data_IF_705466331649
#
_entry.id   IF_705466331649
#
_cell.length_a   1.000
_cell.length_b   1.000
_cell.length_c   1.000
_cell.angle_alpha   90.00
_cell.angle_beta   90.00
_cell.angle_gamma   90.00
#
_symmetry.space_group_name_H-M   'P 1'
#
loop_
_entity.id
_entity.type
_entity.pdbx_description
1 polymer ?
#
# COMPACT_ATOMS: atom_id res chain seq x y z
N UNK A 1 -57.13 -72.83 62.61
CA UNK A 1 -58.52 -72.04 63.01
C UNK A 1 -57.71 -70.98 64.04
N UNK A 2 -58.21 -69.73 62.97
CA UNK A 2 -59.04 -68.51 63.56
C UNK A 2 -58.61 -67.83 64.25
N UNK A 3 -58.74 -66.38 64.45
CA UNK A 3 -58.18 -65.36 63.43
C UNK A 3 -58.76 -63.84 63.72
N UNK A 4 -58.00 -62.80 63.22
CA UNK A 4 -58.61 -61.51 63.27
C UNK A 4 -57.66 -60.83 62.49
N UNK A 5 -58.26 -60.29 61.38
CA UNK A 5 -58.33 -58.86 61.15
C UNK A 5 -57.31 -57.93 60.22
N UNK A 6 -57.30 -58.06 58.65
CA UNK A 6 -57.05 -56.98 58.18
C UNK A 6 -57.20 -55.64 58.50
N UNK A 7 -55.92 -55.02 57.74
CA UNK A 7 -56.02 -53.70 57.60
C UNK A 7 -54.58 -53.12 56.56
N UNK A 8 -55.37 -52.43 55.34
CA UNK A 8 -54.62 -52.73 53.86
C UNK A 8 -54.11 -51.31 53.74
N UNK A 9 -53.08 -50.86 53.83
CA UNK A 9 -52.61 -49.54 53.58
C UNK A 9 -52.84 -49.20 52.40
N UNK A 10 -53.25 -48.33 51.82
CA UNK A 10 -53.06 -47.64 50.83
C UNK A 10 -52.19 -46.14 51.17
N UNK A 11 -51.21 -46.52 50.40
CA UNK A 11 -50.06 -45.38 50.21
C UNK A 11 -50.99 -44.38 48.38
N UNK A 12 -51.40 -43.50 49.38
CA UNK A 12 -51.55 -42.63 48.34
C UNK A 12 -50.86 -41.58 47.98
N UNK A 13 -50.19 -42.25 46.92
CA UNK A 13 -48.99 -41.13 46.05
C UNK A 13 -50.05 -39.76 45.20
N UNK A 14 -50.09 -39.00 46.25
CA UNK A 14 -50.31 -37.75 45.61
C UNK A 14 -48.62 -37.18 44.24
N UNK A 15 -48.63 -37.94 43.04
CA UNK A 15 -48.16 -36.98 41.99
C UNK A 15 -48.55 -35.48 41.96
N UNK A 16 -48.37 -34.76 42.25
CA UNK A 16 -48.43 -33.26 41.99
C UNK A 16 -47.31 -33.27 40.59
N UNK A 17 -48.19 -33.04 39.61
CA UNK A 17 -48.19 -32.93 38.07
C UNK A 17 -47.38 -31.31 38.01
N UNK A 18 -46.71 -31.16 38.72
CA UNK A 18 -46.09 -29.95 38.07
C UNK A 18 -46.43 -29.55 36.62
N UNK A 19 -47.37 -29.62 35.78
CA UNK A 19 -47.60 -28.86 34.74
C UNK A 19 -47.10 -27.56 34.09
N UNK A 20 -45.22 -27.92 33.92
CA UNK A 20 -44.56 -27.00 33.31
C UNK A 20 -45.63 -26.12 31.57
N UNK A 21 -46.32 -25.73 31.50
CA UNK A 21 -46.49 -25.19 31.12
C UNK A 21 -45.05 -24.28 30.22
N UNK A 22 -44.84 -24.12 28.82
CA UNK A 22 -44.44 -23.05 28.63
C UNK A 22 -44.38 -21.79 29.36
N UNK A 23 -43.11 -21.21 29.87
CA UNK A 23 -42.92 -19.86 30.44
C UNK A 23 -43.23 -18.86 29.73
N UNK A 24 -44.23 -18.01 28.99
CA UNK A 24 -44.12 -17.29 28.34
C UNK A 24 -43.02 -15.76 28.89
N UNK A 25 -42.08 -15.72 28.14
CA UNK A 25 -40.69 -14.86 28.21
C UNK A 25 -41.70 -13.67 28.59
N UNK A 26 -41.28 -13.15 29.60
CA UNK A 26 -42.14 -11.86 30.26
C UNK A 26 -41.09 -10.93 29.24
N UNK A 27 -41.71 -10.25 28.85
CA UNK A 27 -40.82 -9.14 28.31
C UNK A 27 -40.34 -8.05 29.12
N UNK A 28 -39.16 -8.04 29.15
CA UNK A 28 -38.33 -7.15 30.00
C UNK A 28 -38.80 -5.55 30.38
N UNK A 29 -38.77 -5.14 31.39
CA UNK A 29 -39.04 -3.78 31.61
C UNK A 29 -38.53 -3.14 32.12
N UNK A 30 -38.22 -1.47 31.61
CA UNK A 30 -37.06 -0.76 32.55
C UNK A 30 -36.58 -1.07 33.38
N UNK A 31 -37.35 -0.87 34.27
CA UNK A 31 -36.54 -1.53 35.59
C UNK A 31 -35.62 -2.83 35.47
N UNK A 32 -35.81 -4.08 34.83
CA UNK A 32 -35.56 -4.87 34.85
C UNK A 32 -34.11 -4.36 33.98
N UNK A 33 -34.07 -3.60 33.28
CA UNK A 33 -32.67 -3.73 32.42
C UNK A 33 -31.71 -2.87 33.66
N UNK A 34 -32.49 -1.94 34.25
CA UNK A 34 -31.85 -1.25 35.59
C UNK A 34 -30.80 -2.05 36.21
N UNK A 35 -31.90 -2.54 36.80
CA UNK A 35 -31.27 -4.31 37.41
C UNK A 35 -29.57 -4.56 36.89
N UNK A 36 -29.99 -5.41 35.60
CA UNK A 36 -29.31 -5.87 34.71
C UNK A 36 -27.73 -5.11 34.56
N UNK A 37 -27.93 -3.45 34.72
CA UNK A 37 -26.85 -2.59 34.17
C UNK A 37 -26.18 -2.58 35.64
N UNK A 38 -26.74 -2.09 36.60
CA UNK A 38 -26.42 -2.56 37.81
C UNK A 38 -25.71 -3.74 38.28
N UNK A 39 -25.95 -4.56 38.19
CA UNK A 39 -25.03 -6.07 38.65
C UNK A 39 -24.34 -6.06 37.41
N UNK A 40 -23.89 -5.60 36.41
CA UNK A 40 -23.11 -5.35 35.34
C UNK A 40 -23.58 -6.45 34.27
N UNK A 41 -24.23 -7.08 34.11
CA UNK A 41 -24.82 -8.61 33.33
C UNK A 41 -24.97 -8.19 32.05
N UNK A 42 -24.03 -7.31 31.31
CA UNK A 42 -23.98 -7.02 30.09
C UNK A 42 -24.41 -7.92 28.66
N UNK A 43 -24.57 -9.22 28.67
CA UNK A 43 -24.74 -10.04 27.77
C UNK A 43 -26.65 -9.70 27.60
N UNK A 44 -26.76 -10.18 29.07
CA UNK A 44 -28.10 -9.91 28.71
C UNK A 44 -29.13 -8.77 29.01
N UNK A 45 -28.77 -7.98 29.53
CA UNK A 45 -28.96 -6.67 29.20
C UNK A 45 -29.11 -6.54 27.48
N UNK A 46 -28.31 -6.71 26.70
CA UNK A 46 -28.54 -6.36 25.57
C UNK A 46 -28.83 -7.43 24.80
N UNK A 47 -29.29 -8.67 25.14
CA UNK A 47 -30.08 -9.34 24.37
C UNK A 47 -31.42 -9.21 24.44
N UNK A 48 -31.84 -8.47 25.57
CA UNK A 48 -33.41 -7.36 26.00
C UNK A 48 -33.04 -6.17 25.93
N UNK A 49 -32.73 -5.06 25.46
CA UNK A 49 -32.66 -3.92 25.81
C UNK A 49 -33.52 -3.53 24.63
N UNK A 50 -34.36 -4.13 23.69
CA UNK A 50 -35.44 -3.91 23.05
C UNK A 50 -36.89 -4.75 22.75
N UNK A 51 -36.80 -5.29 24.32
CA UNK A 51 -37.62 -5.81 24.69
C UNK A 51 -38.80 -4.94 24.93
N UNK A 52 -38.58 -3.93 25.68
CA UNK A 52 -39.01 -2.47 25.99
C UNK A 52 -40.06 -1.98 24.88
N UNK A 53 -40.78 -1.01 25.15
CA UNK A 53 -41.59 -0.39 23.94
C UNK A 53 -40.94 0.84 23.27
N UNK A 54 -41.35 0.99 22.57
CA UNK A 54 -40.24 2.30 21.70
C UNK A 54 -40.00 3.80 22.11
N UNK A 55 -41.56 3.73 22.95
CA UNK A 55 -41.90 5.53 23.77
C UNK A 55 -40.78 5.13 25.21
N UNK A 56 -40.20 4.20 25.49
CA UNK A 56 -39.64 3.92 26.77
C UNK A 56 -37.92 3.89 26.83
N UNK A 57 -37.95 3.94 24.87
CA UNK A 57 -36.20 3.90 24.62
C UNK A 57 -35.90 5.34 24.64
N UNK A 58 -35.84 6.10 25.88
CA UNK A 58 -35.66 7.89 26.05
C UNK A 58 -33.84 7.60 26.25
N UNK A 59 -33.54 8.81 27.02
CA UNK A 59 -32.35 9.15 26.81
C UNK A 59 -31.30 8.02 27.79
N UNK A 60 -32.58 7.81 28.81
CA UNK A 60 -32.15 7.23 29.90
C UNK A 60 -31.58 5.30 29.63
N UNK A 61 -32.50 5.37 28.53
CA UNK A 61 -31.99 3.90 27.71
C UNK A 61 -30.98 3.69 27.57
N UNK A 62 -30.85 5.32 26.19
CA UNK A 62 -29.50 5.17 25.60
C UNK A 62 -28.33 4.73 26.26
N UNK A 63 -28.79 5.65 27.46
CA UNK A 63 -26.99 5.57 28.01
C UNK A 63 -26.34 4.15 28.57
N UNK A 64 -27.56 3.49 28.83
CA UNK A 64 -27.78 2.51 29.58
C UNK A 64 -27.21 1.14 28.34
N UNK A 65 -27.76 1.30 27.49
CA UNK A 65 -27.26 0.85 26.56
C UNK A 65 -26.18 0.71 25.71
N UNK A 66 -25.59 2.19 25.75
CA UNK A 66 -24.52 2.55 24.86
C UNK A 66 -23.02 1.90 26.56
N UNK A 67 -23.47 2.25 27.56
CA UNK A 67 -22.48 1.72 28.65
C UNK A 67 -22.57 0.22 28.75
N UNK A 68 -23.65 -1.03 28.34
CA UNK A 68 -23.99 -1.91 28.47
C UNK A 68 -23.29 -2.77 27.08
N UNK A 69 -23.14 -1.70 26.44
CA UNK A 69 -22.39 -2.33 25.17
C UNK A 69 -20.89 -1.95 25.60
N UNK A 70 -20.11 -0.96 25.77
CA UNK A 70 -18.59 -1.16 26.16
C UNK A 70 -18.38 -1.90 27.03
N UNK A 71 -19.08 -2.06 28.55
CA UNK A 71 -18.94 -3.02 29.13
C UNK A 71 -18.72 -4.27 28.63
N UNK A 72 -19.29 -4.96 27.96
CA UNK A 72 -19.88 -6.16 27.14
C UNK A 72 -18.61 -6.03 26.63
N UNK A 73 -18.06 -5.24 25.22
CA UNK A 73 -17.00 -5.61 24.42
C UNK A 73 -15.73 -5.98 25.63
N UNK A 74 -15.47 -4.65 26.32
CA UNK A 74 -14.21 -4.48 26.86
C UNK A 74 -14.01 -5.33 28.23
N UNK A 75 -14.75 -6.92 28.53
CA UNK A 75 -15.10 -7.61 29.03
C UNK A 75 -14.52 -8.74 28.20
N UNK A 76 -14.73 -9.10 26.92
CA UNK A 76 -14.41 -10.02 25.96
C UNK A 76 -13.12 -9.50 25.39
N UNK A 77 -12.50 -8.02 25.26
CA UNK A 77 -11.03 -7.69 24.95
C UNK A 77 -9.88 -8.80 25.85
N UNK A 78 -10.81 -7.93 27.30
CA UNK A 78 -9.65 -8.58 28.60
C UNK A 78 -9.26 -9.92 28.41
N UNK A 79 -10.84 -10.77 28.61
CA UNK A 79 -10.82 -11.92 28.69
C UNK A 79 -10.33 -12.39 27.69
N UNK A 80 -9.69 -11.85 26.39
CA UNK A 80 -9.28 -12.56 24.61
C UNK A 80 -10.26 -13.34 24.42
N UNK A 81 -11.53 -13.14 24.54
CA UNK A 81 -12.58 -14.33 24.24
C UNK A 81 -13.01 -13.88 22.65
N UNK A 82 -11.78 -13.68 21.96
CA UNK A 82 -12.03 -13.57 20.40
C UNK A 82 -13.09 -14.60 19.55
N UNK A 83 -13.91 -15.27 19.82
CA UNK A 83 -14.61 -16.32 19.11
C UNK A 83 -15.44 -15.38 18.08
N UNK A 84 -15.98 -16.25 17.47
CA UNK A 84 -16.96 -15.94 16.17
C UNK A 84 -17.95 -15.55 16.86
N UNK A 85 -18.66 -16.18 18.09
CA UNK A 85 -19.89 -16.09 18.35
C UNK A 85 -19.90 -14.43 18.64
N UNK A 86 -18.94 -14.42 19.75
CA UNK A 86 -18.82 -12.84 20.04
C UNK A 86 -19.06 -11.66 19.48
N UNK A 87 -18.06 -12.27 18.10
CA UNK A 87 -18.07 -11.24 16.89
C UNK A 87 -19.53 -11.28 16.46
N UNK A 88 -20.08 -12.14 16.17
CA UNK A 88 -21.44 -11.59 15.43
C UNK A 88 -21.93 -10.99 16.26
N UNK A 89 -22.32 -11.28 17.46
CA UNK A 89 -23.60 -10.53 18.53
C UNK A 89 -22.66 -8.88 18.92
N UNK A 90 -21.32 -8.95 18.72
CA UNK A 90 -20.91 -7.32 18.60
C UNK A 90 -21.57 -6.50 17.56
N UNK A 91 -21.70 -7.60 16.06
CA UNK A 91 -21.75 -6.63 14.53
C UNK A 91 -23.21 -6.54 14.74
N UNK A 92 -23.94 -7.71 15.30
CA UNK A 92 -25.56 -7.57 15.61
C UNK A 92 -25.76 -6.22 16.10
N UNK A 93 -25.34 -6.13 17.34
CA UNK A 93 -25.70 -4.84 18.16
C UNK A 93 -25.11 -3.52 17.21
N UNK A 94 -24.12 -3.58 16.73
CA UNK A 94 -23.41 -2.17 15.90
C UNK A 94 -24.44 -1.83 15.04
N UNK A 95 -25.75 -3.08 14.41
CA UNK A 95 -26.47 -2.00 14.01
C UNK A 95 -27.69 -1.34 14.29
N UNK A 96 -28.14 -0.99 15.61
CA UNK A 96 -28.51 -0.20 16.61
C UNK A 96 -28.31 1.21 16.27
N UNK A 97 -28.88 2.27 15.98
CA UNK A 97 -28.54 3.95 15.75
C UNK A 97 -28.08 4.46 16.76
N UNK A 98 -28.59 3.64 18.23
CA UNK A 98 -27.81 4.27 19.47
C UNK A 98 -26.51 3.92 19.48
N UNK A 99 -25.82 2.75 19.09
CA UNK A 99 -24.49 2.53 19.20
C UNK A 99 -23.27 2.44 18.30
N UNK A 100 -23.96 2.71 16.63
CA UNK A 100 -23.33 2.80 16.03
C UNK A 100 -23.34 4.37 15.68
N UNK A 101 -23.62 5.21 16.05
CA UNK A 101 -23.53 6.91 17.25
C UNK A 101 -22.24 6.61 17.76
N UNK A 102 -22.69 6.19 18.88
CA UNK A 102 -21.77 5.76 20.23
C UNK A 102 -19.99 5.87 19.96
N UNK A 103 -19.23 6.76 20.55
CA UNK A 103 -17.82 6.57 19.46
C UNK A 103 -17.08 5.57 21.16
N UNK A 104 -17.38 5.61 22.28
CA UNK A 104 -16.65 4.44 23.12
C UNK A 104 -16.75 2.92 22.86
N UNK A 105 -18.37 2.83 22.00
CA UNK A 105 -18.60 1.79 21.66
C UNK A 105 -17.56 1.15 19.94
N UNK A 106 -17.88 2.38 19.51
CA UNK A 106 -17.05 2.30 18.34
C UNK A 106 -15.25 1.62 18.33
N UNK A 107 -14.87 2.37 19.26
CA UNK A 107 -13.08 2.26 19.94
C UNK A 107 -13.71 1.01 20.47
N UNK A 108 -14.34 0.55 21.45
CA UNK A 108 -14.19 -0.74 21.62
C UNK A 108 -13.82 -2.01 20.41
N UNK A 109 -15.45 -1.61 20.03
CA UNK A 109 -15.65 -2.27 18.72
C UNK A 109 -14.55 -2.85 17.92
N UNK A 110 -13.90 -1.48 17.27
CA UNK A 110 -12.63 -1.80 16.10
C UNK A 110 -11.87 -2.31 17.14
N UNK A 111 -11.27 -2.24 18.68
CA UNK A 111 -10.22 -2.72 19.47
C UNK A 111 -10.63 -4.48 19.35
N UNK A 112 -11.54 -5.03 19.36
CA UNK A 112 -11.89 -6.72 19.45
C UNK A 112 -11.77 -6.73 18.02
N UNK A 113 -12.00 -5.90 17.05
CA UNK A 113 -11.82 -6.60 15.50
C UNK A 113 -10.43 -6.95 15.45
N UNK A 114 -9.31 -6.07 15.42
CA UNK A 114 -8.36 -6.53 15.91
C UNK A 114 -7.85 -7.50 16.59
N UNK A 115 -8.27 -8.23 17.53
CA UNK A 115 -7.99 -8.81 18.16
C UNK A 115 -8.84 -10.59 17.65
N UNK A 116 -9.64 -10.06 17.20
CA UNK A 116 -10.95 -11.50 16.33
C UNK A 116 -9.83 -11.93 15.19
N UNK A 117 -9.32 -10.61 14.22
CA UNK A 117 -9.29 -11.60 12.77
C UNK A 117 -7.62 -11.85 12.85
N UNK A 118 -7.15 -11.57 13.96
CA UNK A 118 -5.63 -11.89 14.32
C UNK A 118 -6.02 -13.75 14.71
N UNK A 119 -6.71 -13.65 15.45
CA UNK A 119 -6.72 -15.11 15.69
C UNK A 119 -7.39 -15.70 14.58
N UNK A 120 -8.36 -15.80 14.26
CA UNK A 120 -8.98 -16.18 12.75
C UNK A 120 -8.07 -16.43 11.52
N UNK A 121 -7.10 -15.53 11.50
CA UNK A 121 -5.99 -15.82 10.29
C UNK A 121 -5.25 -16.80 10.67
N UNK A 122 -4.77 -17.24 12.28
CA UNK A 122 -4.31 -18.33 12.72
C UNK A 122 -4.63 -19.24 12.73
N UNK A 123 -6.35 -19.36 12.46
CA UNK A 123 -6.87 -20.88 12.12
C UNK A 123 -6.76 -21.16 10.94
N UNK A 124 -6.63 -20.13 9.70
CA UNK A 124 -6.47 -20.69 8.46
C UNK A 124 -7.62 -20.62 7.99
N UNK A 125 -8.48 -20.11 8.40
CA UNK A 125 -9.78 -19.54 7.99
C UNK A 125 -10.22 -17.98 6.93
N UNK A 126 -8.86 -18.21 6.23
CA UNK A 126 -8.81 -16.99 5.65
C UNK A 126 -9.80 -16.19 4.43
N UNK A 127 -10.74 -17.09 4.07
CA UNK A 127 -12.10 -16.72 3.15
C UNK A 127 -13.19 -15.92 4.48
N UNK A 128 -13.46 -16.89 5.04
CA UNK A 128 -14.28 -16.81 6.08
C UNK A 128 -13.99 -15.10 6.63
N UNK A 129 -12.65 -15.20 7.39
CA UNK A 129 -11.77 -13.83 8.23
C UNK A 129 -12.13 -12.56 6.88
N UNK A 130 -11.83 -13.11 5.64
CA UNK A 130 -12.03 -11.41 4.97
C UNK A 130 -13.39 -11.60 4.43
N UNK A 131 -14.37 -12.02 4.26
CA UNK A 131 -15.65 -11.40 4.22
C UNK A 131 -16.29 -10.91 5.56
N UNK A 132 -16.20 -11.18 6.61
CA UNK A 132 -16.12 -10.87 7.87
C UNK A 132 -15.45 -9.51 8.17
N UNK A 133 -14.37 -9.05 7.82
CA UNK A 133 -13.70 -8.02 7.76
C UNK A 133 -14.30 -6.83 6.89
N UNK A 134 -14.96 -7.79 5.51
CA UNK A 134 -15.40 -6.86 4.03
C UNK A 134 -16.41 -6.41 4.72
N UNK A 135 -17.41 -7.02 5.70
CA UNK A 135 -18.62 -6.46 6.29
C UNK A 135 -18.46 -5.88 7.41
N UNK A 136 -17.93 -5.95 8.25
CA UNK A 136 -17.47 -4.96 9.38
C UNK A 136 -16.85 -3.74 9.08
N UNK A 137 -16.23 -3.61 7.90
CA UNK A 137 -14.79 -2.41 7.33
C UNK A 137 -16.25 -1.60 6.77
N UNK A 138 -17.56 -2.22 6.22
CA UNK A 138 -18.53 -1.63 5.43
C UNK A 138 -19.83 -0.58 6.44
N UNK A 139 -19.69 -1.05 7.25
CA UNK A 139 -20.39 -1.07 8.55
C UNK A 139 -19.47 -0.05 9.71
N UNK A 140 -18.49 0.24 9.56
CA UNK A 140 -17.61 0.87 10.48
C UNK A 140 -17.16 2.13 10.28
N UNK A 141 -16.79 3.07 10.80
CA UNK A 141 -16.40 4.62 10.37
C UNK A 141 -15.18 4.88 9.99
N UNK A 142 -14.67 3.50 9.19
CA UNK A 142 -13.57 3.39 8.30
C UNK A 142 -12.12 4.26 8.30
N UNK A 143 -11.56 3.94 10.11
CA UNK A 143 -10.73 4.86 10.75
C UNK A 143 -9.47 4.37 9.42
N UNK A 144 -8.55 4.99 9.22
CA UNK A 144 -7.40 5.21 8.62
C UNK A 144 -6.54 4.34 9.34
N UNK A 145 -6.13 4.37 10.46
CA UNK A 145 -4.71 3.80 11.09
C UNK A 145 -5.94 2.39 10.82
N UNK A 146 -7.03 1.64 11.18
CA UNK A 146 -7.08 0.13 11.23
C UNK A 146 -7.55 0.36 9.80
N UNK A 147 -7.33 1.05 8.77
CA UNK A 147 -7.13 0.74 7.16
C UNK A 147 -5.37 0.06 7.46
N UNK A 148 -4.80 0.54 7.61
CA UNK A 148 -3.03 0.45 7.60
C UNK A 148 -3.05 -0.88 8.48
N UNK A 149 -3.80 -1.25 9.79
CA UNK A 149 -3.90 -2.61 10.18
C UNK A 149 -4.23 -3.47 9.28
N UNK A 150 -5.53 -3.17 9.13
CA UNK A 150 -5.91 -4.62 7.90
C UNK A 150 -5.42 -4.98 6.96
N UNK A 151 -4.35 -4.09 6.50
CA UNK A 151 -3.60 -4.21 5.05
C UNK A 151 -2.26 -4.83 5.39
N UNK A 152 -2.15 -4.32 6.40
CA UNK A 152 -0.85 -5.22 7.32
C UNK A 152 -1.34 -7.15 7.39
N UNK A 153 -2.60 -6.99 8.02
CA UNK A 153 -3.05 -8.46 8.44
C UNK A 153 -3.18 -9.35 7.28
N UNK A 154 -3.97 -8.83 5.89
CA UNK A 154 -4.68 -9.63 5.19
C UNK A 154 -4.02 -9.59 3.79
N UNK A 155 -3.15 -10.49 3.82
CA UNK A 155 -1.88 -10.53 2.42
C UNK A 155 -2.76 -10.96 1.18
N UNK A 156 -3.52 -11.45 1.19
CA UNK A 156 -4.67 -12.18 -0.18
C UNK A 156 -5.82 -10.93 -0.31
N UNK A 157 -5.85 -10.20 0.17
CA UNK A 157 -6.45 -9.18 -0.46
C UNK A 157 -6.66 -8.79 -2.17
N UNK A 158 -7.84 -8.87 -3.33
CA UNK A 158 -7.63 -8.61 -4.10
C UNK A 158 -7.22 -7.02 -4.55
N UNK A 159 -7.41 -6.30 -5.89
CA UNK A 159 -7.39 -5.02 -6.32
C UNK A 159 -8.16 -4.29 -5.84
N UNK A 160 -9.10 -4.64 -5.57
CA UNK A 160 -10.81 -3.65 -5.83
C UNK A 160 -10.91 -4.17 -3.74
N UNK A 161 -10.77 -4.95 -3.21
CA UNK A 161 -10.61 -5.05 -1.84
C UNK A 161 -9.39 -4.23 -1.52
N UNK A 162 -8.39 -4.40 -1.24
CA UNK A 162 -7.13 -3.41 -1.21
C UNK A 162 -7.30 -2.00 -1.02
N UNK A 163 -8.57 -1.60 -2.41
CA UNK A 163 -8.38 -0.24 -2.48
C UNK A 163 -9.54 0.44 -1.40
N UNK A 164 -10.30 -0.35 -1.23
CA UNK A 164 -11.34 0.30 -0.03
C UNK A 164 -10.70 0.35 1.37
N UNK A 165 -9.37 0.22 1.29
CA UNK A 165 -8.61 0.19 2.71
C UNK A 165 -7.95 1.24 2.50
N UNK A 166 -6.90 1.49 1.48
CA UNK A 166 -5.68 1.85 0.64
C UNK A 166 -6.49 3.47 0.42
N UNK A 167 -7.47 3.42 -0.22
CA UNK A 167 -8.04 4.71 -0.17
C UNK A 167 -8.62 5.89 1.00
N UNK A 168 -8.36 5.40 1.79
CA UNK A 168 -9.23 5.38 3.16
C UNK A 168 -7.86 6.47 3.79
N UNK A 169 -6.20 5.57 4.01
CA UNK A 169 -5.40 6.13 4.34
C UNK A 169 -4.88 6.86 3.76
N UNK A 170 -4.90 6.90 2.33
CA UNK A 170 -4.17 8.10 1.26
C UNK A 170 -4.41 9.13 1.03
N UNK A 171 -5.82 9.60 1.37
CA UNK A 171 -6.79 10.82 1.72
C UNK A 171 -6.98 11.52 2.93
N UNK A 172 -6.77 10.70 4.23
CA UNK A 172 -7.25 11.18 5.46
C UNK A 172 -6.17 12.37 5.64
N UNK A 173 -6.91 13.37 6.90
CA UNK A 173 -6.02 14.09 7.40
C UNK A 173 -4.32 13.67 8.19
N UNK A 174 -4.23 12.71 8.20
CA UNK A 174 -3.41 11.97 9.16
C UNK A 174 -2.43 11.14 7.95
N UNK A 175 -2.22 11.45 6.80
CA UNK A 175 -1.67 10.91 5.49
C UNK A 175 -0.34 10.99 5.87
N UNK A 176 -0.22 12.17 6.15
CA UNK A 176 1.40 12.29 6.32
C UNK A 176 2.08 11.43 6.69
N UNK A 177 1.76 11.32 8.08
CA UNK A 177 1.97 9.80 8.95
C UNK A 177 1.92 8.73 8.69
N UNK A 178 0.45 8.39 8.08
CA UNK A 178 0.50 6.92 7.60
C UNK A 178 0.85 6.62 6.09
N UNK A 179 1.27 7.12 5.41
CA UNK A 179 2.23 6.96 3.54
C UNK A 179 3.27 6.59 3.99
N UNK A 180 3.99 7.20 5.18
CA UNK A 180 5.63 6.44 5.46
C UNK A 180 5.52 4.73 6.13
N UNK A 181 4.24 4.15 6.39
CA UNK A 181 4.29 3.18 6.67
C UNK A 181 4.72 2.01 5.96
N UNK A 182 5.37 1.26 5.82
CA UNK A 182 6.21 0.69 5.04
C UNK A 182 5.26 -0.10 3.97
N UNK A 183 4.27 -0.60 4.65
CA UNK A 183 2.83 -1.58 4.00
C UNK A 183 2.33 -0.76 3.09
N UNK A 184 2.01 0.70 3.66
CA UNK A 184 1.39 1.59 2.37
C UNK A 184 2.41 1.71 1.39
N UNK A 185 3.54 2.53 1.63
CA UNK A 185 4.48 2.41 0.31
C UNK A 185 4.38 1.51 -0.45
N UNK A 186 4.78 0.09 0.00
CA UNK A 186 4.85 -0.40 -0.80
C UNK A 186 3.48 -1.08 -1.72
N UNK A 187 2.26 -1.18 -1.43
CA UNK A 187 1.39 -1.10 -1.65
C UNK A 187 0.86 0.05 -2.82
N UNK A 188 0.85 1.65 -2.25
CA UNK A 188 1.08 2.71 -3.49
C UNK A 188 1.89 2.79 -4.63
N UNK A 189 3.07 2.47 -4.37
CA UNK A 189 4.18 2.71 -5.07
C UNK A 189 3.75 1.50 -6.65
N UNK A 190 3.41 0.41 -5.82
CA UNK A 190 3.15 -0.71 -6.85
C UNK A 190 2.15 -0.82 -7.57
N UNK A 191 1.04 0.02 -7.31
CA UNK A 191 0.11 0.68 -7.82
C UNK A 191 0.45 1.10 -8.85
N UNK A 192 0.94 2.55 -8.27
CA UNK A 192 1.35 3.52 -9.29
C UNK A 192 1.89 3.14 -10.21
N UNK A 193 3.34 2.22 -10.44
CA UNK A 193 3.91 1.67 -11.35
C UNK A 193 2.98 0.87 -12.27
N UNK A 194 2.32 -0.10 -12.03
CA UNK A 194 1.67 -1.09 -12.64
C UNK A 194 0.58 -0.27 -13.37
N UNK A 195 0.14 1.35 -12.53
CA UNK A 195 -0.65 1.96 -13.60
C UNK A 195 -0.38 2.56 -14.64
N UNK A 196 1.09 3.52 -14.27
CA UNK A 196 1.79 4.09 -15.61
C UNK A 196 2.35 3.08 -16.33
N UNK A 197 2.12 1.75 -16.29
CA UNK A 197 2.35 0.54 -17.23
C UNK A 197 1.31 0.52 -17.89
N UNK A 198 0.44 0.06 -17.17
CA UNK A 198 -1.15 0.26 -17.93
C UNK A 198 -1.61 1.14 -18.68
N UNK A 199 -2.05 2.30 -18.00
CA UNK A 199 -2.44 3.60 -19.03
C UNK A 199 -1.61 4.40 -19.79
N UNK A 200 -2.08 4.21 -21.06
CA UNK A 200 -1.29 4.99 -21.96
C UNK A 200 -1.88 6.28 -22.28
N UNK A 201 -2.93 6.99 -21.71
CA UNK A 201 -3.59 8.22 -22.27
C UNK A 201 -3.03 8.72 -21.25
N UNK A 202 -1.78 9.68 -21.89
CA UNK A 202 -1.47 10.82 -20.27
C UNK A 202 -2.65 11.34 -19.60
N UNK A 203 -3.27 12.56 -20.52
CA UNK A 203 -4.69 12.65 -19.34
C UNK A 203 -5.35 11.97 -18.71
N UNK A 204 -5.38 10.93 -18.88
CA UNK A 204 -6.20 9.68 -17.93
C UNK A 204 -5.20 9.43 -16.61
N UNK A 205 -3.78 8.88 -17.24
CA UNK A 205 -3.22 8.72 -16.23
C UNK A 205 -3.05 9.97 -15.51
N UNK A 206 -2.91 10.99 -15.39
CA UNK A 206 -2.74 12.21 -14.94
C UNK A 206 -4.20 12.83 -14.05
N UNK A 207 -5.34 12.73 -14.23
CA UNK A 207 -6.16 13.09 -13.81
C UNK A 207 -6.46 11.76 -12.51
N UNK A 208 -6.31 10.86 -12.86
CA UNK A 208 -6.18 9.34 -11.88
C UNK A 208 -5.15 9.72 -10.84
N UNK A 209 -4.06 9.64 -11.13
CA UNK A 209 -2.90 9.94 -10.44
C UNK A 209 -2.78 11.12 -9.13
N UNK A 210 -3.54 11.95 -10.03
CA UNK A 210 -4.19 13.70 -8.93
C UNK A 210 -5.09 12.95 -8.09
N UNK A 211 -6.32 12.02 -8.45
CA UNK A 211 -6.93 11.59 -7.46
C UNK A 211 -6.77 10.75 -6.66
N UNK A 212 -5.70 9.76 -6.73
CA UNK A 212 -5.43 8.53 -6.08
C UNK A 212 -4.88 8.90 -4.79
N UNK A 213 -4.38 10.01 -4.53
CA UNK A 213 -3.84 10.43 -3.37
C UNK A 213 -3.75 11.73 -3.29
N UNK A 214 -3.62 12.75 -1.92
CA UNK A 214 -3.77 13.90 -1.48
C UNK A 214 -2.41 14.33 -1.66
N UNK A 215 -1.85 15.54 -1.51
CA UNK A 215 -0.48 15.98 -1.82
C UNK A 215 0.57 15.83 0.11
N UNK A 216 -0.36 15.34 0.93
CA UNK A 216 0.68 15.03 1.89
C UNK A 216 1.03 13.88 2.32
N UNK A 217 0.53 12.79 1.62
CA UNK A 217 0.55 11.42 1.01
C UNK A 217 1.36 11.55 -0.01
N UNK A 218 1.65 12.30 -0.86
CA UNK A 218 2.21 12.46 -1.92
C UNK A 218 3.97 12.84 -1.77
N UNK A 219 3.77 13.87 -0.95
CA UNK A 219 5.19 14.16 -0.71
C UNK A 219 6.35 13.49 0.49
N UNK A 220 5.11 12.06 1.11
CA UNK A 220 5.92 11.19 1.58
C UNK A 220 6.24 10.23 0.29
N UNK A 221 5.99 9.84 -0.23
CA UNK A 221 5.95 8.90 -1.77
C UNK A 221 6.81 9.42 -2.46
N UNK A 222 6.54 10.85 -2.92
CA UNK A 222 7.64 11.03 -4.08
C UNK A 222 9.33 10.70 -4.13
N UNK A 223 9.57 10.83 -2.65
CA UNK A 223 11.04 10.31 -2.86
C UNK A 223 11.56 8.86 -3.44
N UNK A 224 10.61 8.08 -3.46
CA UNK A 224 10.94 6.85 -3.55
C UNK A 224 10.95 6.70 -5.10
N UNK A 225 10.43 7.34 -5.86
CA UNK A 225 10.24 7.97 -7.24
C UNK A 225 11.54 8.61 -7.66
N UNK A 226 12.02 9.75 -7.04
CA UNK A 226 13.22 10.50 -7.23
C UNK A 226 14.16 9.25 -7.23
N UNK A 227 14.33 8.52 -6.49
CA UNK A 227 15.62 7.94 -6.31
C UNK A 227 15.31 6.76 -7.40
N UNK A 228 13.96 6.60 -8.13
CA UNK A 228 13.93 4.81 -8.73
C UNK A 228 13.98 5.63 -10.06
N UNK A 229 13.85 7.38 -10.12
CA UNK A 229 14.56 7.81 -11.66
C UNK A 229 15.57 7.65 -11.49
N UNK A 230 16.72 7.35 -11.12
CA UNK A 230 18.30 7.48 -10.96
C UNK A 230 18.76 5.83 -10.95
N UNK A 231 17.51 4.89 -10.36
CA UNK A 231 17.64 3.19 -10.19
C UNK A 231 18.30 2.88 -11.69
N UNK A 232 18.75 1.50 -11.29
CA UNK A 232 19.75 0.76 -12.28
C UNK A 232 18.47 0.09 -13.09
N UNK A 233 17.12 -0.29 -12.70
CA UNK A 233 16.21 -0.77 -13.64
C UNK A 233 15.48 0.43 -14.44
N UNK A 234 15.48 -0.43 -15.66
CA UNK A 234 15.32 0.41 -16.45
C UNK A 234 13.69 0.95 -17.23
N UNK A 235 12.72 -0.54 -16.04
CA UNK A 235 11.61 -0.11 -15.97
C UNK A 235 10.62 0.57 -15.00
N UNK A 236 11.41 0.26 -14.11
CA UNK A 236 11.49 1.27 -12.92
C UNK A 236 11.57 2.82 -13.23
N UNK A 237 12.64 3.16 -13.65
CA UNK A 237 13.10 4.41 -14.33
C UNK A 237 12.07 4.92 -14.99
N UNK A 238 11.40 4.23 -16.38
CA UNK A 238 9.95 5.04 -16.99
C UNK A 238 9.28 4.63 -16.55
N UNK A 239 8.39 4.18 -15.60
CA UNK A 239 7.34 4.14 -14.65
C UNK A 239 7.65 5.62 -13.94
N UNK A 240 8.26 5.37 -13.15
CA UNK A 240 8.96 6.44 -12.38
C UNK A 240 9.00 7.99 -12.92
N UNK A 241 9.01 8.31 -13.80
CA UNK A 241 9.45 9.33 -15.10
C UNK A 241 8.17 9.77 -15.09
N UNK A 242 7.22 8.77 -15.82
CA UNK A 242 5.68 9.15 -15.96
C UNK A 242 4.86 9.15 -14.89
N UNK A 243 4.97 8.91 -13.43
CA UNK A 243 4.35 9.40 -12.41
C UNK A 243 4.84 10.61 -11.50
N UNK A 244 5.86 10.97 -12.09
CA UNK A 244 6.20 12.45 -11.62
C UNK A 244 5.84 13.19 -12.62
N UNK A 245 6.17 13.07 -14.09
CA UNK A 245 5.56 13.70 -14.85
C UNK A 245 4.02 14.15 -14.62
N UNK A 246 3.53 13.00 -14.60
CA UNK A 246 1.89 13.44 -14.51
C UNK A 246 1.53 14.36 -13.54
N UNK A 247 1.96 13.99 -12.25
CA UNK A 247 2.21 15.25 -10.88
C UNK A 247 2.55 16.30 -11.21
N UNK A 248 3.59 16.71 -12.03
CA UNK A 248 4.34 18.09 -12.89
C UNK A 248 5.51 18.57 -11.89
N UNK A 249 5.76 16.95 -11.07
CA UNK A 249 7.35 17.36 -9.80
C UNK A 249 8.25 16.92 -10.15
N UNK A 250 8.74 16.52 -11.64
CA UNK A 250 10.06 16.59 -12.03
C UNK A 250 10.29 17.71 -12.22
N UNK A 251 11.70 17.97 -11.78
CA UNK A 251 13.10 18.64 -11.67
C UNK A 251 13.33 18.74 -12.98
N UNK A 252 13.57 20.42 -13.85
CA UNK A 252 14.29 20.32 -15.34
C UNK A 252 15.17 19.14 -15.43
N UNK A 253 16.17 19.30 -14.45
CA UNK A 253 17.68 18.58 -14.59
C UNK A 253 17.64 17.35 -14.55
N UNK A 254 16.53 16.61 -13.62
CA UNK A 254 16.39 15.00 -13.70
C UNK A 254 15.30 14.70 -14.87
N UNK A 255 15.06 15.70 -14.93
CA UNK A 255 14.20 14.95 -16.73
C UNK A 255 14.85 15.13 -17.72
N UNK A 256 16.24 15.65 -17.56
CA UNK A 256 16.93 15.74 -18.56
C UNK A 256 17.90 14.64 -18.55
N UNK A 257 18.54 14.59 -17.58
CA UNK A 257 19.33 13.58 -16.89
C UNK A 257 18.61 11.81 -17.46
N UNK A 258 17.58 11.71 -17.29
CA UNK A 258 16.77 11.03 -17.46
C UNK A 258 16.67 10.41 -19.13
N UNK A 259 16.30 11.55 -19.62
CA UNK A 259 16.12 11.50 -21.18
C UNK A 259 16.97 11.25 -21.42
N UNK A 260 18.29 11.92 -21.41
CA UNK A 260 19.24 11.60 -21.81
C UNK A 260 19.93 9.95 -21.41
N UNK A 261 20.02 9.93 -20.06
CA UNK A 261 19.99 8.28 -19.85
C UNK A 261 19.14 7.55 -20.82
N UNK A 262 18.16 7.64 -21.26
CA UNK A 262 17.04 6.86 -21.99
C UNK A 262 17.85 6.73 -23.19
N UNK A 263 18.15 7.65 -23.97
CA UNK A 263 18.67 7.63 -25.19
C UNK A 263 20.37 6.88 -25.25
N UNK A 264 20.93 6.37 -23.84
CA UNK A 264 22.34 5.88 -23.70
C UNK A 264 21.84 4.19 -23.77
N UNK A 265 20.38 4.16 -23.15
CA UNK A 265 20.29 2.66 -22.73
C UNK A 265 19.52 2.33 -23.49
N UNK A 266 19.53 2.17 -24.72
CA UNK A 266 18.64 1.70 -26.12
C UNK A 266 17.17 2.11 -26.73
N UNK A 267 16.99 3.34 -26.61
CA UNK A 267 15.50 3.89 -26.70
C UNK A 267 14.86 3.08 -27.33
N UNK A 268 13.21 2.74 -27.87
CA UNK A 268 12.80 2.31 -28.03
C UNK A 268 11.92 3.18 -28.39
N UNK A 269 11.42 3.10 -30.09
CA UNK A 269 10.68 3.93 -30.64
C UNK A 269 8.76 4.43 -29.78
N UNK A 270 8.78 5.55 -29.76
CA UNK A 270 7.79 5.67 -29.11
C UNK A 270 7.72 7.67 -28.66
N UNK A 271 6.60 7.84 -28.34
CA UNK A 271 6.94 9.00 -26.93
C UNK A 271 7.85 9.54 -26.56
N UNK A 272 8.00 8.77 -25.59
CA UNK A 272 9.40 8.77 -24.86
C UNK A 272 10.80 8.89 -25.83
N UNK A 273 11.23 8.28 -26.50
CA UNK A 273 11.65 8.90 -27.92
C UNK A 273 11.83 10.19 -28.48
N UNK A 274 11.16 10.54 -28.63
CA UNK A 274 10.61 12.32 -29.32
C UNK A 274 11.07 12.73 -27.98
N UNK A 275 10.36 12.62 -27.06
CA UNK A 275 10.88 13.54 -25.94
C UNK A 275 12.40 13.74 -25.78
N UNK A 276 13.16 12.70 -25.46
CA UNK A 276 14.57 12.58 -25.04
C UNK A 276 15.66 13.41 -26.50
N UNK A 277 14.98 12.57 -27.69
CA UNK A 277 15.47 13.47 -28.80
C UNK A 277 15.12 14.98 -28.75
N UNK A 278 14.13 15.35 -28.64
CA UNK A 278 14.39 16.73 -28.37
C UNK A 278 15.10 17.21 -27.47
N UNK A 279 15.09 16.62 -26.49
CA UNK A 279 15.62 16.87 -24.96
C UNK A 279 17.68 17.32 -25.42
N UNK A 280 17.27 16.36 -26.14
CA UNK A 280 19.33 15.99 -26.54
C UNK A 280 19.55 17.68 -27.41
N UNK A 281 18.82 17.58 -28.33
CA UNK A 281 19.00 18.87 -28.97
C UNK A 281 18.71 20.01 -28.44
N UNK A 282 17.90 20.48 -27.43
CA UNK A 282 17.48 21.52 -26.03
C UNK A 282 19.00 21.65 -25.66
N UNK A 283 19.50 20.68 -24.85
CA UNK A 283 20.84 21.13 -24.12
C UNK A 283 21.48 21.07 -24.87
N UNK A 284 21.87 20.98 -26.20
CA UNK A 284 22.81 20.94 -27.34
C UNK A 284 23.09 22.80 -27.31
N UNK A 285 22.29 23.18 -27.37
CA UNK A 285 22.03 24.97 -27.52
C UNK A 285 22.31 25.61 -26.24
N UNK A 286 22.29 24.89 -25.08
CA UNK A 286 22.93 25.54 -23.72
C UNK A 286 24.26 24.88 -23.11
N UNK A 287 25.62 25.23 -23.32
CA UNK A 287 26.34 24.83 -22.80
C UNK A 287 26.11 24.78 -21.32
N UNK A 288 26.10 25.98 -20.47
CA UNK A 288 25.94 25.81 -18.89
C UNK A 288 24.92 24.72 -18.10
N UNK A 289 23.81 24.59 -19.22
CA UNK A 289 22.69 22.99 -18.89
C UNK A 289 23.54 21.64 -19.01
N UNK A 290 24.11 21.48 -19.87
CA UNK A 290 24.65 20.67 -20.90
C UNK A 290 25.40 19.97 -19.12
N UNK A 291 26.96 21.24 -18.67
CA UNK A 291 27.24 20.85 -17.85
C UNK A 291 26.86 20.31 -16.26
N UNK A 292 25.82 20.93 -16.01
CA UNK A 292 25.14 20.73 -14.78
C UNK A 292 24.16 19.43 -15.61
N UNK A 293 23.95 18.72 -16.44
CA UNK A 293 23.14 17.92 -16.83
C UNK A 293 24.55 16.28 -16.27
N UNK A 294 25.97 16.85 -17.22
CA UNK A 294 26.64 15.85 -16.71
C UNK A 294 27.51 15.80 -15.44
N UNK A 295 27.42 16.90 -14.61
CA UNK A 295 27.61 16.45 -13.63
C UNK A 295 26.85 15.57 -12.49
N UNK A 296 25.42 15.70 -13.08
CA UNK A 296 24.50 14.36 -11.92
C UNK A 296 24.60 13.27 -12.72
N UNK A 297 24.91 12.98 -13.95
CA UNK A 297 25.15 11.90 -14.80
C UNK A 297 26.10 10.95 -14.49
N UNK A 298 27.36 11.86 -14.42
CA UNK A 298 28.95 11.12 -13.41
C UNK A 298 28.64 10.44 -12.45
N UNK A 299 27.55 10.76 -11.43
CA UNK A 299 27.23 10.24 -10.03
C UNK A 299 26.76 8.52 -10.46
N UNK A 300 26.07 8.31 -11.44
CA UNK A 300 25.51 7.38 -12.02
C UNK A 300 26.38 6.13 -11.96
N UNK A 301 25.89 5.04 -11.58
CA UNK A 301 26.95 3.96 -11.36
C UNK A 301 25.94 2.19 -11.83
N UNK A 302 26.25 2.19 -13.50
CA UNK A 302 27.21 2.19 -14.17
C UNK A 302 26.68 3.53 -14.67
N UNK A 303 27.68 3.64 -15.40
CA UNK A 303 27.57 5.52 -16.39
C UNK A 303 26.26 4.33 -17.66
N UNK A 304 25.53 5.23 -18.21
CA UNK A 304 24.53 4.70 -19.35
C UNK A 304 25.40 4.52 -20.65
N UNK A 305 25.22 3.56 -21.53
CA UNK A 305 25.62 3.23 -22.53
C UNK A 305 26.05 1.89 -23.21
N UNK A 306 24.30 1.31 -23.19
CA UNK A 306 24.05 0.33 -23.63
C UNK A 306 24.01 0.69 -25.22
N UNK A 307 23.84 2.00 -25.44
CA UNK A 307 23.82 2.26 -27.25
C UNK A 307 25.01 1.85 -27.99
N UNK A 308 26.21 1.44 -27.03
CA UNK A 308 27.37 1.37 -27.78
C UNK A 308 27.38 -0.12 -28.37
N UNK A 309 26.38 -0.63 -27.58
CA UNK A 309 26.44 -2.01 -28.05
C UNK A 309 24.97 -2.60 -28.99
N UNK A 310 24.80 -1.55 -29.54
CA UNK A 310 23.26 -1.65 -29.92
C UNK A 310 23.81 -2.55 -31.51
N UNK A 311 23.22 -3.61 -32.41
CA UNK A 311 23.59 -4.64 -33.18
C UNK A 311 23.29 -3.43 -34.31
N UNK A 312 22.23 -2.66 -34.41
CA UNK A 312 21.58 -1.86 -35.68
C UNK A 312 22.53 -1.21 -35.84
N UNK A 313 23.33 -1.00 -36.84
CA UNK A 313 24.72 -0.14 -37.39
C UNK A 313 23.92 1.67 -37.27
N UNK A 314 22.43 1.09 -38.11
CA UNK A 314 22.61 2.47 -38.75
C UNK A 314 21.87 3.45 -37.62
N UNK A 315 21.50 3.03 -36.53
CA UNK A 315 20.38 3.72 -35.69
C UNK A 315 21.28 3.61 -34.28
N UNK A 316 22.48 3.22 -34.48
CA UNK A 316 23.76 3.26 -33.61
C UNK A 316 24.13 4.45 -34.26
N UNK A 317 24.65 4.57 -35.33
CA UNK A 317 25.33 5.42 -35.74
C UNK A 317 24.71 7.19 -36.08
N UNK A 318 23.27 7.30 -35.98
CA UNK A 318 22.25 8.43 -36.46
C UNK A 318 22.26 8.65 -34.75
N UNK A 319 22.16 7.92 -33.47
CA UNK A 319 22.33 8.21 -32.26
C UNK A 319 23.62 8.95 -31.64
N UNK A 320 24.66 8.45 -31.82
CA UNK A 320 25.73 8.55 -31.91
C UNK A 320 26.11 10.06 -32.45
N UNK A 321 26.26 10.10 -33.74
CA UNK A 321 26.26 11.51 -34.47
C UNK A 321 25.45 12.68 -34.02
N UNK A 322 24.16 12.40 -33.10
CA UNK A 322 23.32 13.56 -32.61
C UNK A 322 24.03 13.67 -31.23
N UNK A 323 24.60 12.77 -30.38
CA UNK A 323 24.67 12.44 -29.43
C UNK A 323 26.65 13.35 -29.19
N UNK A 324 27.28 13.18 -30.28
CA UNK A 324 28.48 13.99 -30.53
C UNK A 324 28.38 15.20 -30.74
N UNK A 325 27.03 15.57 -31.62
CA UNK A 325 26.85 17.10 -32.00
C UNK A 325 26.69 17.85 -30.70
N UNK A 326 25.41 17.06 -29.75
CA UNK A 326 24.98 17.85 -29.17
C UNK A 326 25.48 17.63 -27.52
N UNK A 327 26.20 16.63 -27.21
CA UNK A 327 26.79 16.76 -25.66
C UNK A 327 27.93 15.73 -25.83
N UNK A 328 28.76 16.39 -26.59
CA UNK A 328 30.18 15.65 -27.02
C UNK A 328 30.98 15.05 -25.79
N UNK A 329 30.63 15.89 -24.40
CA UNK A 329 31.11 15.77 -22.62
C UNK A 329 30.67 15.04 -22.31
N UNK A 330 29.96 14.13 -22.66
CA UNK A 330 29.54 12.72 -21.99
C UNK A 330 30.43 11.37 -22.95
N UNK A 331 30.55 12.00 -24.17
CA UNK A 331 31.41 10.51 -24.66
C UNK A 331 33.15 10.75 -24.26
N UNK A 332 33.40 11.83 -24.18
CA UNK A 332 34.65 12.53 -23.83
C UNK A 332 34.78 11.92 -21.86
N UNK A 333 33.81 12.04 -21.11
CA UNK A 333 33.69 11.27 -19.80
C UNK A 333 33.79 10.20 -19.64
N UNK A 334 32.64 9.56 -20.48
CA UNK A 334 32.63 8.00 -20.33
C UNK A 334 33.74 6.71 -20.55
N UNK A 335 34.19 7.83 -22.01
CA UNK A 335 35.96 7.41 -22.23
C UNK A 335 36.90 7.19 -21.04
N UNK A 336 37.20 8.44 -20.87
CA UNK A 336 38.27 8.76 -19.74
C UNK A 336 38.00 7.19 -18.10
N UNK A 337 36.57 7.62 -18.17
CA UNK A 337 35.79 6.76 -16.99
C UNK A 337 36.37 5.42 -17.18
N UNK A 338 36.15 4.74 -18.55
CA UNK A 338 36.45 3.63 -19.41
C UNK A 338 37.86 3.48 -19.09
N UNK A 339 38.77 4.19 -19.55
CA UNK A 339 40.19 4.12 -19.43
C UNK A 339 40.81 3.96 -18.05
N UNK A 340 40.39 4.76 -17.22
CA UNK A 340 40.88 5.00 -15.70
C UNK A 340 40.60 3.35 -15.00
N UNK A 341 39.45 3.11 -15.34
CA UNK A 341 39.03 1.79 -14.64
C UNK A 341 40.03 0.78 -15.69
N UNK A 342 40.38 0.28 -16.70
CA UNK A 342 41.04 -0.30 -17.36
C UNK A 342 42.55 -0.08 -16.68
N UNK A 343 43.33 0.75 -16.37
CA UNK A 343 44.66 1.01 -15.91
C UNK A 343 44.48 0.81 -14.46
N UNK A 344 43.15 0.88 -13.39
CA UNK A 344 43.31 1.18 -11.88
C UNK A 344 43.66 2.17 -11.68
N UNK A 345 44.24 3.00 -11.95
CA UNK A 345 43.97 4.52 -12.00
C UNK A 345 43.06 5.33 -10.60
N UNK A 346 41.70 4.43 -10.47
CA UNK A 346 40.60 4.98 -9.60
C UNK A 346 39.73 3.49 -9.37
N UNK A 347 39.59 3.54 -8.18
CA UNK A 347 39.04 2.36 -7.11
C UNK A 347 37.18 3.06 -8.04
N UNK A 348 36.29 1.77 -8.24
CA UNK A 348 35.47 2.13 -8.73
C UNK A 348 34.80 0.31 -7.66
N UNK A 349 34.04 0.91 -6.65
CA UNK A 349 33.61 0.70 -5.35
C UNK A 349 32.88 -1.01 -5.52
N UNK A 350 31.61 -0.58 -6.85
CA UNK A 350 30.94 -1.30 -7.44
C UNK A 350 31.01 -2.13 -8.78
N UNK A 351 32.50 -2.15 -8.94
CA UNK A 351 33.06 -2.77 -10.23
C UNK A 351 33.49 -2.56 -11.29
N UNK A 352 32.77 -2.58 -12.86
CA UNK A 352 32.88 -1.86 -13.97
C UNK A 352 32.35 -0.48 -14.12
N UNK A 353 32.45 0.91 -13.91
CA UNK A 353 31.60 1.91 -14.04
C UNK A 353 31.44 2.31 -15.61
N UNK A 354 31.62 1.36 -16.68
CA UNK A 354 31.36 1.49 -17.74
C UNK A 354 31.43 -0.13 -18.61
N UNK A 355 30.27 -0.57 -18.71
CA UNK A 355 30.06 -2.25 -19.16
C UNK A 355 30.54 -2.14 -20.29
N UNK A 356 30.35 -1.17 -21.14
CA UNK A 356 30.24 -1.21 -22.79
C UNK A 356 31.72 -0.13 -23.12
N UNK A 357 32.78 -0.70 -22.04
CA UNK A 357 33.66 0.43 -22.70
C UNK A 357 34.96 -0.39 -23.45
N UNK A 358 34.78 -1.62 -24.03
CA UNK A 358 35.64 -2.37 -24.66
C UNK A 358 34.63 -1.85 -26.54
N UNK A 359 33.63 -1.82 -26.30
CA UNK A 359 32.58 -1.58 -27.84
C UNK A 359 32.91 0.37 -28.37
N UNK A 360 33.01 0.88 -27.21
CA UNK A 360 33.50 2.33 -27.46
C UNK A 360 34.30 2.83 -28.42
N UNK A 361 35.60 1.68 -28.38
CA UNK A 361 37.16 2.19 -28.75
C UNK A 361 36.98 0.98 -30.16
N UNK A 362 36.63 -0.10 -30.12
CA UNK A 362 36.89 -1.46 -31.02
C UNK A 362 35.76 -1.04 -31.95
N UNK A 363 34.46 -0.46 -31.94
CA UNK A 363 33.25 -0.47 -32.85
C UNK A 363 33.55 0.27 -33.82
N UNK A 364 33.43 0.18 -35.15
CA UNK A 364 34.05 1.36 -36.57
C UNK A 364 33.25 2.29 -36.80
N UNK A 365 31.98 2.43 -35.85
CA UNK A 365 30.66 3.30 -36.13
C UNK A 365 30.85 4.26 -34.54
N UNK A 366 31.44 3.72 -33.82
CA UNK A 366 31.72 4.42 -32.37
C UNK A 366 32.95 5.32 -32.34
N UNK A 367 33.82 4.15 -32.37
CA UNK A 367 35.39 4.94 -32.52
C UNK A 367 35.40 6.34 -33.24
N UNK A 368 35.03 6.74 -34.42
CA UNK A 368 34.79 7.75 -34.74
C UNK A 368 34.91 9.38 -34.18
N UNK A 369 34.16 8.67 -33.49
CA UNK A 369 33.29 10.38 -32.57
C UNK A 369 34.28 10.23 -31.07
N UNK A 370 35.12 9.32 -30.98
CA UNK A 370 36.19 9.53 -29.62
C UNK A 370 37.13 10.06 -30.12
N UNK A 371 37.90 11.07 -29.00
CA UNK A 371 39.33 11.87 -29.15
C UNK A 371 40.11 10.67 -29.43
N UNK A 372 40.86 11.56 -30.21
CA UNK A 372 42.16 10.64 -30.77
C UNK A 372 43.63 10.12 -29.56
N UNK A 373 43.53 11.40 -28.65
CA UNK A 373 44.26 11.00 -27.45
C UNK A 373 43.75 9.75 -26.89
N UNK A 374 42.45 9.75 -26.50
CA UNK A 374 41.77 8.49 -25.32
C UNK A 374 42.26 7.39 -26.72
N UNK A 375 42.26 7.22 -27.83
CA UNK A 375 42.49 6.28 -28.58
C UNK A 375 43.62 5.61 -28.54
N UNK A 376 44.71 6.03 -28.38
CA UNK A 376 46.10 6.66 -28.76
C UNK A 376 46.18 5.56 -27.08
N UNK A 377 45.81 6.21 -25.83
CA UNK A 377 45.75 5.91 -24.51
C UNK A 377 45.28 4.19 -24.59
N UNK A 378 44.40 4.10 -25.05
CA UNK A 378 43.18 2.54 -25.16
C UNK A 378 44.36 1.89 -25.82
N UNK A 379 44.87 2.12 -26.87
CA UNK A 379 45.76 1.34 -28.12
C UNK A 379 46.89 0.74 -26.88
N UNK A 380 47.50 1.79 -26.41
CA UNK A 380 48.75 1.29 -25.00
C UNK A 380 48.66 0.88 -24.09
N UNK A 381 47.32 0.39 -23.44
CA UNK A 381 46.65 -0.47 -22.52
C UNK A 381 46.71 -2.11 -23.03
N UNK A 382 46.59 -2.03 -23.94
CA UNK A 382 45.98 -3.36 -24.97
C UNK A 382 47.13 -3.67 -25.51
N UNK A 383 48.17 -3.36 -25.28
CA UNK A 383 49.54 -3.79 -25.93
C UNK A 383 50.15 -4.53 -24.11
#
# INVERSE_FOLDING_TARGET
>A
MNNKSRMVGIISLITMIISSGPLRAGYYTIKDLEVLEQNRNAKEYLEHAHDIRPSERNDHWKKMTQHMAVVFTSKMIEGRLFNRENFQFIEKINLWPTLTEDEFFQIKREGFHSGYFNQCLKKNEDTICKLELLTAWASSRKDPDKAVEYLGMFKNLDKKEEALFLSRVLNSNISAFLCKKPVILDLTVKRLINQAALETDAVKFKSWNEEFMNQDCWNQIRPVFDESLMGSSSYHREQSFKVLEARGDLIDIEKSVFLISYILDEPKVGRLFNLAWNELKQIGKNNNYRRRVLARMKNMDPLPGRLFHLIDENKKSILLTQLDRNFPEYLDHYSRTCLDYLEGKKEFPRGNPTPNCQKIFADKVVSPVINQGLKLRYSAIKK
#
